data_IF_960154905413
#
_entry.id   IF_960154905413
#
_cell.length_a   1.000
_cell.length_b   1.000
_cell.length_c   1.000
_cell.angle_alpha   90.00
_cell.angle_beta   90.00
_cell.angle_gamma   90.00
#
_symmetry.space_group_name_H-M   'P 1'
#
loop_
_entity.id
_entity.type
_entity.pdbx_description
1 polymer ?
#
# COMPACT_ATOMS: atom_id res chain seq x y z
N UNK A 1 35.53 -6.37 32.87
CA UNK A 1 35.32 -6.85 31.70
C UNK A 1 33.86 -7.18 31.60
N UNK A 2 32.78 -7.03 32.60
CA UNK A 2 31.35 -7.00 31.79
C UNK A 2 30.92 -6.06 31.88
N UNK A 3 31.14 -4.99 32.04
CA UNK A 3 30.28 -3.42 31.66
C UNK A 3 30.82 -3.13 30.50
N UNK A 4 31.92 -3.54 29.64
CA UNK A 4 32.17 -3.68 28.26
C UNK A 4 30.91 -4.13 27.21
N UNK A 5 30.39 -6.11 28.32
CA UNK A 5 30.08 -5.90 27.05
C UNK A 5 28.15 -5.58 27.89
N UNK A 6 28.23 -4.78 28.69
CA UNK A 6 26.73 -4.41 29.37
C UNK A 6 26.44 -3.36 28.46
N UNK A 7 27.81 -2.18 27.90
CA UNK A 7 27.67 -1.07 26.81
C UNK A 7 27.36 -1.85 25.63
N UNK A 8 27.75 -3.06 25.17
CA UNK A 8 27.45 -3.26 23.68
C UNK A 8 26.11 -4.00 23.46
N UNK A 9 25.47 -4.54 24.65
CA UNK A 9 24.24 -4.91 24.84
C UNK A 9 23.14 -4.11 24.29
N UNK A 10 23.44 -2.43 25.21
CA UNK A 10 22.45 -1.62 25.32
C UNK A 10 22.70 -0.94 23.38
N UNK A 11 23.67 -0.63 23.11
CA UNK A 11 23.95 -0.31 21.64
C UNK A 11 22.99 -0.97 20.65
N UNK A 12 22.97 -2.21 21.10
CA UNK A 12 22.63 -3.37 19.85
C UNK A 12 20.51 -2.95 20.09
N UNK A 13 20.23 -2.51 21.11
CA UNK A 13 18.62 -2.34 21.42
C UNK A 13 18.09 -1.13 20.59
N UNK A 14 18.74 0.02 20.14
CA UNK A 14 18.29 1.10 20.17
C UNK A 14 18.11 1.61 18.06
N UNK A 15 18.37 0.16 17.79
CA UNK A 15 17.94 1.19 16.10
C UNK A 15 16.23 1.15 16.16
N UNK A 16 16.05 2.46 16.43
CA UNK A 16 14.83 3.55 15.99
C UNK A 16 14.05 2.64 15.56
N UNK A 17 12.58 2.30 15.74
CA UNK A 17 11.15 1.84 15.29
C UNK A 17 11.09 3.16 14.58
N UNK A 18 11.45 3.92 14.14
CA UNK A 18 10.30 5.34 13.27
C UNK A 18 9.38 4.12 12.03
N UNK A 19 8.52 3.78 12.51
CA UNK A 19 7.72 2.90 11.49
C UNK A 19 6.80 4.19 10.85
N UNK A 20 7.60 4.79 9.58
CA UNK A 20 6.39 5.58 8.69
C UNK A 20 6.11 4.25 8.16
N UNK A 21 5.55 4.11 8.14
CA UNK A 21 5.12 2.89 7.08
C UNK A 21 4.74 3.87 5.84
N UNK A 22 5.70 3.19 4.24
CA UNK A 22 5.60 3.33 3.27
C UNK A 22 4.23 2.49 2.38
N UNK A 23 3.54 3.17 1.65
CA UNK A 23 2.51 1.85 1.18
C UNK A 23 2.87 2.36 -0.15
N UNK A 24 3.10 1.07 -1.41
CA UNK A 24 3.36 0.90 -2.30
C UNK A 24 1.97 0.72 -3.69
N UNK A 25 1.14 1.98 -3.83
CA UNK A 25 0.34 1.62 -5.58
C UNK A 25 1.19 1.89 -6.43
N UNK A 26 0.61 0.20 -7.12
CA UNK A 26 1.04 0.38 -8.30
C UNK A 26 0.18 1.34 -9.18
N UNK A 27 0.01 1.70 -10.76
CA UNK A 27 -0.23 2.28 -11.28
C UNK A 27 0.49 2.43 -12.78
N UNK A 28 -0.43 2.47 -14.01
CA UNK A 28 -0.02 2.06 -15.11
C UNK A 28 0.71 3.19 -15.62
N UNK A 29 1.52 3.06 -16.02
CA UNK A 29 2.61 4.20 -16.33
C UNK A 29 2.14 5.22 -17.21
N UNK A 30 0.91 5.18 -18.01
CA UNK A 30 0.65 6.14 -18.49
C UNK A 30 -0.11 7.39 -17.77
N UNK A 31 -0.14 6.70 -16.29
CA UNK A 31 -0.68 8.07 -15.35
C UNK A 31 0.40 7.88 -13.86
N UNK A 32 1.30 7.51 -14.19
CA UNK A 32 2.52 7.86 -13.04
C UNK A 32 2.90 9.79 -12.55
N UNK A 33 2.90 10.44 -13.61
CA UNK A 33 2.79 11.67 -13.92
C UNK A 33 1.45 11.79 -12.18
N UNK A 34 0.01 11.65 -12.96
CA UNK A 34 -0.98 11.98 -11.85
C UNK A 34 -0.60 11.14 -10.31
N UNK A 35 -0.40 9.90 -10.44
CA UNK A 35 -0.29 9.40 -9.09
C UNK A 35 1.03 10.06 -8.24
N UNK A 36 2.10 10.57 -8.79
CA UNK A 36 3.45 11.23 -8.16
C UNK A 36 2.80 12.93 -8.00
N UNK A 37 1.69 13.27 -8.74
CA UNK A 37 1.17 14.64 -8.25
C UNK A 37 0.03 14.52 -7.09
N UNK A 38 -0.43 13.49 -7.31
CA UNK A 38 -1.19 13.06 -6.28
C UNK A 38 -0.53 12.60 -4.35
N UNK A 39 0.47 12.18 -4.95
CA UNK A 39 1.68 12.42 -3.60
C UNK A 39 1.71 13.58 -3.10
N UNK A 40 1.81 15.04 -3.58
CA UNK A 40 2.33 16.00 -3.03
C UNK A 40 0.52 16.67 -2.59
N UNK A 41 -0.78 15.87 -2.61
CA UNK A 41 -1.77 16.63 -1.93
C UNK A 41 -1.79 16.33 -0.48
N UNK A 42 -1.89 17.70 0.29
CA UNK A 42 -1.73 17.15 1.57
C UNK A 42 -2.83 16.94 2.67
N UNK A 43 -2.71 15.90 3.37
CA UNK A 43 -3.78 14.96 3.78
C UNK A 43 -3.71 14.81 5.46
N UNK A 44 -4.59 14.70 5.93
CA UNK A 44 -4.64 14.42 7.50
C UNK A 44 -3.64 13.31 7.63
N UNK A 45 -3.75 12.51 6.90
CA UNK A 45 -2.86 11.02 7.24
C UNK A 45 -1.60 11.34 6.93
N UNK A 46 -0.60 10.37 7.91
CA UNK A 46 0.94 10.62 7.84
C UNK A 46 1.42 9.01 7.34
N UNK A 47 0.36 8.70 5.82
CA UNK A 47 0.82 7.19 5.80
C UNK A 47 1.65 7.88 4.56
N UNK A 48 2.76 7.64 3.62
CA UNK A 48 3.58 7.81 2.95
C UNK A 48 2.93 7.00 1.69
N UNK A 49 3.16 7.48 0.41
CA UNK A 49 2.40 6.81 -0.60
C UNK A 49 3.97 6.80 -1.93
N UNK A 50 4.05 5.34 -2.11
CA UNK A 50 4.88 5.50 -3.29
C UNK A 50 4.54 4.94 -4.57
N UNK A 51 4.38 5.71 -5.95
CA UNK A 51 3.78 4.98 -7.24
C UNK A 51 5.08 4.40 -7.69
N UNK A 52 4.27 2.86 -7.87
CA UNK A 52 5.32 1.83 -8.41
C UNK A 52 4.24 1.88 -10.58
N UNK A 53 5.61 2.54 -11.08
CA UNK A 53 5.05 2.39 -12.59
C UNK A 53 4.75 0.47 -13.36
N UNK A 54 3.63 0.14 -13.92
CA UNK A 54 3.31 -0.71 -14.16
C UNK A 54 3.18 -1.06 -15.94
N UNK A 55 3.31 -2.07 -16.76
CA UNK A 55 2.75 -1.50 -18.39
C UNK A 55 0.88 -1.76 -17.83
N UNK A 56 0.24 -2.00 -17.54
CA UNK A 56 -0.78 -2.07 -17.05
C UNK A 56 -1.40 -2.84 -15.75
N UNK A 57 -3.07 -2.74 -15.50
CA UNK A 57 -3.26 -3.24 -13.94
C UNK A 57 -2.93 -4.78 -14.06
N UNK A 58 -2.95 -5.04 -14.92
CA UNK A 58 -2.89 -6.69 -14.88
C UNK A 58 -1.57 -7.18 -14.58
N UNK A 59 -0.36 -6.41 -15.19
CA UNK A 59 1.16 -6.09 -14.46
C UNK A 59 1.09 -5.89 -12.94
N UNK A 60 0.30 -4.75 -12.64
CA UNK A 60 0.14 -4.50 -11.68
C UNK A 60 -0.64 -6.09 -10.33
N UNK A 61 -1.08 -6.60 -11.02
CA UNK A 61 -1.84 -7.73 -9.83
C UNK A 61 -0.64 -8.75 -10.22
N UNK A 62 0.21 -8.95 -10.58
CA UNK A 62 1.53 -9.64 -10.60
C UNK A 62 2.40 -8.68 -9.54
N UNK A 63 2.82 -7.78 -9.68
CA UNK A 63 3.49 -6.79 -8.62
C UNK A 63 3.15 -6.73 -7.12
N UNK A 64 1.88 -6.84 -7.04
CA UNK A 64 1.08 -7.30 -5.59
C UNK A 64 1.46 -8.32 -5.36
N UNK A 65 1.50 -9.38 -6.20
CA UNK A 65 1.42 -10.60 -5.85
C UNK A 65 3.00 -10.89 -5.16
N UNK A 66 3.79 -10.39 -6.19
CA UNK A 66 5.57 -10.25 -5.90
C UNK A 66 5.49 -9.33 -4.50
N UNK A 67 5.01 -8.60 -4.38
CA UNK A 67 5.40 -7.55 -3.15
C UNK A 67 6.28 -6.35 -3.70
N UNK A 68 6.52 -6.14 -4.96
CA UNK A 68 7.18 -4.93 -5.54
C UNK A 68 5.94 -4.02 -5.23
N UNK A 69 4.78 -3.55 -5.38
CA UNK A 69 3.65 -2.96 -5.09
C UNK A 69 2.83 -3.68 -4.18
N UNK A 70 2.03 -2.98 -3.30
CA UNK A 70 0.92 -3.43 -1.90
C UNK A 70 -0.14 -3.56 -2.08
N UNK A 71 -0.87 -2.90 -3.09
CA UNK A 71 -2.13 -2.13 -3.63
C UNK A 71 -2.20 -1.98 -4.73
N UNK A 72 -3.37 -1.97 -5.36
CA UNK A 72 -3.70 -1.06 -6.80
C UNK A 72 -5.33 -1.43 -6.85
N UNK A 73 -6.17 -0.46 -7.43
CA UNK A 73 -7.28 -0.30 -7.70
C UNK A 73 -7.46 -1.03 -8.72
N UNK A 74 -8.87 -1.99 -8.34
CA UNK A 74 -9.62 -2.87 -9.15
C UNK A 74 -10.87 -2.84 -9.55
N UNK A 75 -11.62 -3.26 -10.70
CA UNK A 75 -12.89 -3.31 -11.09
C UNK A 75 -12.89 -5.07 -10.70
N UNK A 76 -14.57 -5.09 -10.33
CA UNK A 76 -14.59 -7.02 -10.22
C UNK A 76 -13.93 -7.67 -11.19
N UNK A 77 -13.73 -7.57 -12.54
CA UNK A 77 -13.50 -7.95 -13.64
C UNK A 77 -11.61 -8.31 -13.10
N UNK A 78 -10.80 -7.68 -12.83
CA UNK A 78 -9.57 -7.31 -12.33
C UNK A 78 -9.51 -8.33 -10.95
N UNK A 79 -10.60 -8.47 -10.50
CA UNK A 79 -10.73 -9.10 -9.07
C UNK A 79 -10.64 -10.92 -9.77
N UNK A 80 -11.54 -11.22 -10.27
CA UNK A 80 -11.65 -12.38 -11.12
C UNK A 80 -10.28 -12.93 -11.56
N UNK A 81 -9.36 -11.96 -12.15
CA UNK A 81 -8.46 -12.05 -13.47
C UNK A 81 -7.05 -12.20 -11.49
N UNK A 82 -7.65 -12.07 -10.54
CA UNK A 82 -6.24 -11.62 -9.61
C UNK A 82 -6.27 -13.29 -9.03
N UNK A 83 -7.70 -13.82 -8.74
CA UNK A 83 -8.14 -14.73 -8.53
C UNK A 83 -7.56 -16.05 -9.12
N UNK A 84 -7.08 -16.05 -9.80
CA UNK A 84 -6.84 -17.21 -10.94
C UNK A 84 -5.04 -17.14 -11.18
N UNK A 85 -4.58 -16.30 -10.20
CA UNK A 85 -2.83 -16.08 -10.20
C UNK A 85 -2.76 -17.25 -9.49
N UNK A 86 -1.46 -18.12 -9.32
CA UNK A 86 -1.38 -19.63 -8.99
C UNK A 86 -0.85 -18.88 -7.33
N UNK A 87 -1.42 -19.72 -6.18
CA UNK A 87 -0.98 -19.37 -4.72
C UNK A 87 -0.94 -17.79 -4.32
N UNK A 88 -2.17 -17.13 -5.19
CA UNK A 88 -2.69 -15.80 -4.53
C UNK A 88 -3.21 -15.77 -3.07
N UNK A 89 -3.00 -14.81 -2.99
CA UNK A 89 -3.31 -14.26 -1.14
C UNK A 89 -3.56 -13.13 -1.29
N UNK A 90 -4.43 -12.13 -2.42
CA UNK A 90 -4.65 -11.06 -2.20
C UNK A 90 -6.02 -10.78 -1.67
N UNK A 91 -6.52 -9.68 -0.95
CA UNK A 91 -7.16 -9.11 -0.07
C UNK A 91 -8.62 -8.03 -0.85
N UNK A 92 -9.03 -7.79 -0.17
CA UNK A 92 -10.45 -7.15 -1.11
C UNK A 92 -10.33 -6.05 -0.03
N UNK A 93 -9.77 -5.02 0.31
CA UNK A 93 -9.97 -4.10 1.63
C UNK A 93 -10.40 -2.61 1.43
N UNK A 94 -11.13 -2.23 0.00
CA UNK A 94 -11.49 -1.52 0.02
C UNK A 94 -12.50 -1.46 -0.72
N UNK A 95 -13.94 -0.69 -0.60
CA UNK A 95 -14.76 -0.44 -1.81
C UNK A 95 -15.30 0.85 -2.06
N UNK A 96 -15.23 1.51 -3.49
CA UNK A 96 -15.81 2.71 -3.75
C UNK A 96 -17.22 2.45 -3.85
N UNK A 97 -18.35 3.45 -2.76
CA UNK A 97 -19.76 3.48 -3.16
C UNK A 97 -19.82 4.99 -3.61
N UNK A 98 -21.34 4.85 -4.12
CA UNK A 98 -21.91 5.63 -4.25
C UNK A 98 -22.80 6.83 -3.08
N UNK A 99 -22.47 7.94 -2.47
CA UNK A 99 -22.91 8.51 -1.31
C UNK A 99 -24.90 8.27 -0.65
N UNK A 100 -25.49 7.91 -2.08
CA UNK A 100 -26.61 7.51 -1.46
C UNK A 100 -26.91 6.11 -0.56
N UNK A 101 -26.57 5.94 -0.10
CA UNK A 101 -26.92 4.62 1.14
C UNK A 101 -27.92 5.58 2.23
N UNK A 102 -28.60 5.09 2.55
CA UNK A 102 -29.58 5.94 3.51
C UNK A 102 -29.22 5.41 4.90
N UNK A 103 -27.99 5.16 5.23
CA UNK A 103 -27.52 4.85 6.65
C UNK A 103 -26.04 5.88 6.71
N UNK A 104 -26.22 7.08 5.87
CA UNK A 104 -24.98 7.86 5.94
C UNK A 104 -24.26 8.40 7.17
N UNK A 105 -23.71 7.20 7.60
CA UNK A 105 -22.23 7.87 8.01
C UNK A 105 -21.26 7.93 6.79
N UNK A 106 -20.31 9.15 6.70
CA UNK A 106 -18.71 9.18 6.02
C UNK A 106 -18.14 7.94 6.63
N UNK A 107 -18.14 6.65 6.20
CA UNK A 107 -17.05 6.22 6.80
C UNK A 107 -15.94 5.67 5.62
N UNK A 108 -15.53 6.60 5.88
CA UNK A 108 -13.73 6.67 5.29
C UNK A 108 -13.25 5.25 6.21
N UNK A 109 -13.39 3.96 5.63
CA UNK A 109 -12.80 3.05 6.75
C UNK A 109 -11.47 2.85 5.60
N UNK A 110 -10.23 4.30 6.40
CA UNK A 110 -9.21 3.77 6.36
C UNK A 110 -8.74 2.58 7.77
N UNK A 111 -8.47 1.77 7.13
CA UNK A 111 -8.07 0.51 8.41
C UNK A 111 -6.53 -0.26 7.48
#
# INVERSE_FOLDING_TARGET
MTLKYLLLLIALTCVNVNCKSTYKICVPVQYLKDCEAMLEVPTKSKAVLECIPARDRVECLSFVQQRQADFVPVDPEDMYMASKIPNQDFVVFQEYRTDDEPDGKNISYCL
#
